data_IF_182055186106
#
_entry.id   IF_182055186106
#
_cell.length_a   1.000
_cell.length_b   1.000
_cell.length_c   1.000
_cell.angle_alpha   90.00
_cell.angle_beta   90.00
_cell.angle_gamma   90.00
#
_symmetry.space_group_name_H-M   'P 1'
#
loop_
_entity.id
_entity.type
_entity.pdbx_description
1 polymer ?
#
# COMPACT_ATOMS: atom_id res chain seq x y z
N UNK A 1 -71.76 -15.99 -24.28
CA UNK A 1 -72.19 -14.42 -24.25
C UNK A 1 -70.30 -14.33 -24.20
N UNK A 2 -69.51 -13.17 -24.93
CA UNK A 2 -68.44 -12.69 -24.90
C UNK A 2 -68.51 -11.85 -23.81
N UNK A 3 -67.30 -11.55 -22.81
CA UNK A 3 -67.23 -10.87 -21.70
C UNK A 3 -65.80 -9.92 -22.30
N UNK A 4 -66.44 -8.82 -22.78
CA UNK A 4 -64.95 -8.03 -23.37
C UNK A 4 -64.78 -7.43 -21.57
N UNK A 5 -63.04 -7.64 -21.81
CA UNK A 5 -62.34 -7.34 -20.30
C UNK A 5 -61.67 -5.85 -20.85
N UNK A 6 -61.33 -5.15 -20.12
CA UNK A 6 -60.81 -3.55 -20.21
C UNK A 6 -59.66 -4.00 -21.05
N UNK A 7 -58.76 -3.16 -21.74
CA UNK A 7 -57.91 -3.44 -22.65
C UNK A 7 -56.71 -2.78 -21.06
N UNK A 8 -55.45 -3.82 -21.11
CA UNK A 8 -54.26 -3.61 -19.88
C UNK A 8 -53.27 -2.83 -20.95
N UNK A 9 -52.92 -1.72 -20.46
CA UNK A 9 -52.00 -1.47 -21.06
C UNK A 9 -50.71 -2.06 -20.75
N UNK A 10 -49.92 -2.60 -21.34
CA UNK A 10 -48.44 -3.16 -21.40
C UNK A 10 -47.20 -2.15 -21.48
N UNK A 11 -46.20 -2.02 -20.56
CA UNK A 11 -45.24 -1.39 -20.73
C UNK A 11 -44.06 -2.29 -21.06
N UNK A 12 -43.03 -1.66 -22.08
CA UNK A 12 -41.26 -2.29 -21.73
C UNK A 12 -40.91 -1.96 -20.91
N UNK A 13 -40.59 -2.69 -19.72
CA UNK A 13 -39.49 -2.91 -18.72
C UNK A 13 -37.98 -3.95 -19.38
N UNK A 14 -36.79 -2.58 -18.26
CA UNK A 14 -35.61 -3.47 -18.81
C UNK A 14 -35.28 -3.13 -17.31
N UNK A 15 -34.51 -3.66 -16.53
CA UNK A 15 -33.96 -3.75 -15.54
C UNK A 15 -32.80 -2.72 -15.19
N UNK A 16 -32.90 -2.15 -14.16
CA UNK A 16 -31.46 -1.26 -13.67
C UNK A 16 -30.30 -1.65 -14.18
N UNK A 17 -29.94 -0.26 -15.06
CA UNK A 17 -28.06 -0.60 -15.40
C UNK A 17 -27.29 0.68 -14.89
N UNK A 18 -25.83 -0.25 -14.29
CA UNK A 18 -25.14 0.94 -14.13
C UNK A 18 -23.96 1.24 -14.92
N UNK A 19 -24.19 2.37 -15.48
CA UNK A 19 -23.17 2.71 -16.85
C UNK A 19 -21.70 2.99 -16.56
N UNK A 20 -21.71 3.52 -15.47
CA UNK A 20 -20.52 3.80 -14.63
C UNK A 20 -20.22 3.52 -13.17
N UNK A 21 -18.99 3.54 -12.26
CA UNK A 21 -19.44 3.22 -11.02
C UNK A 21 -17.97 3.35 -10.35
N UNK A 22 -17.27 3.57 -9.85
CA UNK A 22 -16.22 3.30 -8.83
C UNK A 22 -15.71 3.98 -7.78
N UNK A 23 -14.66 3.34 -7.07
CA UNK A 23 -14.36 3.42 -5.56
C UNK A 23 -12.40 3.57 -5.39
N UNK A 24 -12.30 4.87 -4.95
CA UNK A 24 -11.10 5.60 -4.38
C UNK A 24 -10.89 5.51 -3.30
N UNK A 25 -10.01 4.65 -2.45
CA UNK A 25 -9.21 5.11 -1.26
C UNK A 25 -8.90 6.90 -1.08
N UNK A 26 -9.37 7.80 -0.42
CA UNK A 26 -8.93 8.99 -0.28
C UNK A 26 -9.16 9.70 1.53
N UNK A 27 -8.19 11.03 1.51
CA UNK A 27 -8.27 11.82 2.32
C UNK A 27 -9.86 12.19 3.07
N UNK A 28 -10.05 13.44 3.70
CA UNK A 28 -11.28 13.88 4.19
C UNK A 28 -11.60 14.63 2.61
N UNK A 29 -10.56 15.36 2.32
CA UNK A 29 -10.99 16.39 1.01
C UNK A 29 -11.29 15.86 -0.47
N UNK A 30 -10.75 13.89 -0.43
CA UNK A 30 -11.08 13.27 -1.36
C UNK A 30 -10.21 13.03 -2.43
N UNK A 31 -8.88 13.79 -2.11
CA UNK A 31 -7.75 13.60 -2.73
C UNK A 31 -7.29 11.81 -2.67
N UNK A 32 -7.29 11.27 -3.71
CA UNK A 32 -6.89 10.12 -3.74
C UNK A 32 -4.99 9.60 -2.90
N UNK A 33 -5.96 8.64 -1.84
CA UNK A 33 -4.41 8.75 -0.74
C UNK A 33 -4.66 7.20 -0.47
N UNK A 34 -3.76 6.46 -0.49
CA UNK A 34 -3.46 5.09 -0.53
C UNK A 34 -3.90 4.52 1.22
N UNK A 35 -3.51 5.30 2.03
CA UNK A 35 -3.22 5.76 3.44
C UNK A 35 -5.09 6.04 4.14
N UNK A 36 -5.78 6.85 3.37
CA UNK A 36 -6.77 7.43 3.30
C UNK A 36 -8.04 6.96 4.34
N UNK A 37 -8.35 7.65 4.98
CA UNK A 37 -9.46 7.11 6.16
C UNK A 37 -10.75 7.35 5.19
N UNK A 38 -10.97 7.54 4.00
CA UNK A 38 -12.41 7.65 3.53
C UNK A 38 -12.43 6.63 2.05
N UNK A 39 -13.41 6.50 1.38
CA UNK A 39 -13.42 5.98 0.37
C UNK A 39 -14.59 6.90 -0.47
N UNK A 40 -14.34 7.62 -1.79
CA UNK A 40 -14.52 8.43 -2.53
C UNK A 40 -15.63 7.02 -3.33
N UNK A 41 -16.61 7.40 -3.65
CA UNK A 41 -17.33 6.27 -4.60
C UNK A 41 -18.44 7.05 -5.37
N UNK A 42 -18.56 6.70 -6.65
CA UNK A 42 -19.70 7.29 -7.41
C UNK A 42 -20.48 6.06 -8.30
N UNK A 43 -21.56 6.34 -8.32
CA UNK A 43 -22.62 5.35 -9.15
C UNK A 43 -23.47 5.79 -10.22
N UNK A 44 -23.30 5.92 -11.53
CA UNK A 44 -24.34 6.13 -12.52
C UNK A 44 -25.06 4.77 -13.16
N UNK A 45 -26.45 5.11 -12.77
CA UNK A 45 -27.52 4.44 -13.28
C UNK A 45 -28.75 5.04 -13.73
N UNK A 46 -29.20 4.10 -14.43
CA UNK A 46 -30.36 3.98 -14.82
C UNK A 46 -31.45 2.73 -15.03
N UNK A 47 -32.59 3.38 -15.60
CA UNK A 47 -33.71 2.34 -15.24
C UNK A 47 -34.64 2.43 -16.98
N UNK A 48 -35.82 1.76 -16.64
CA UNK A 48 -36.96 1.92 -17.85
C UNK A 48 -37.81 2.58 -16.82
N UNK A 49 -37.90 3.95 -17.79
CA UNK A 49 -38.90 4.86 -17.32
C UNK A 49 -40.32 4.64 -17.15
N UNK A 50 -40.64 4.20 -17.57
CA UNK A 50 -41.98 3.27 -17.86
C UNK A 50 -43.38 4.51 -17.82
N UNK A 51 -43.32 5.12 -18.74
CA UNK A 51 -43.94 6.75 -18.86
C UNK A 51 -44.14 7.46 -17.50
N UNK A 52 -42.71 7.75 -17.10
CA UNK A 52 -42.12 8.50 -15.92
C UNK A 52 -43.07 7.76 -14.27
N UNK A 53 -43.40 6.16 -14.01
CA UNK A 53 -43.55 5.43 -13.17
C UNK A 53 -42.54 4.54 -12.42
N UNK A 54 -41.06 4.76 -13.07
CA UNK A 54 -40.01 4.28 -12.71
C UNK A 54 -38.90 4.88 -12.68
N UNK A 55 -38.12 4.67 -11.34
CA UNK A 55 -37.14 5.80 -10.90
C UNK A 55 -35.79 5.10 -10.49
N UNK A 56 -35.01 5.06 -10.25
CA UNK A 56 -33.88 4.36 -9.71
C UNK A 56 -33.47 5.44 -8.75
N UNK A 57 -33.12 4.48 -7.67
CA UNK A 57 -32.23 4.87 -6.41
C UNK A 57 -30.68 4.10 -6.49
N UNK A 58 -30.21 5.06 -6.24
CA UNK A 58 -28.47 4.40 -6.11
C UNK A 58 -28.28 4.81 -4.47
N UNK A 59 -27.66 3.60 -3.95
CA UNK A 59 -26.80 3.63 -2.66
C UNK A 59 -25.42 2.99 -2.89
N UNK A 60 -24.89 2.66 -1.62
CA UNK A 60 -23.44 2.40 -1.51
C UNK A 60 -23.61 1.91 0.11
N UNK A 61 -22.63 0.91 0.25
CA UNK A 61 -22.36 -0.10 1.83
C UNK A 61 -21.08 -0.30 1.22
N UNK A 62 -20.35 0.01 2.87
CA UNK A 62 -18.86 -1.01 2.64
C UNK A 62 -18.83 -1.83 4.30
N UNK A 63 -17.52 -2.50 3.83
CA UNK A 63 -17.42 -3.30 5.13
C UNK A 63 -15.19 -3.63 5.17
N UNK A 64 -15.34 -4.04 6.56
CA UNK A 64 -13.68 -4.53 6.00
C UNK A 64 -14.10 -5.75 5.59
N UNK A 65 -12.90 -6.20 5.14
CA UNK A 65 -12.76 -8.00 4.80
C UNK A 65 -13.27 -8.75 5.20
N UNK A 66 -14.49 -9.28 5.21
CA UNK A 66 -14.63 -10.63 6.41
C UNK A 66 -15.68 -9.97 7.34
N UNK A 67 -16.20 -8.51 7.37
CA UNK A 67 -16.56 -8.34 8.21
C UNK A 67 -18.38 -7.83 8.27
N UNK A 68 -18.79 -7.36 8.91
CA UNK A 68 -20.26 -6.70 8.90
C UNK A 68 -20.57 -5.70 7.51
N UNK A 69 -21.32 -5.49 6.85
CA UNK A 69 -21.74 -4.30 6.26
C UNK A 69 -22.38 -3.26 7.46
N UNK A 70 -21.74 -1.53 6.52
CA UNK A 70 -22.26 -0.65 7.43
C UNK A 70 -23.76 -0.82 7.05
N UNK A 71 -24.40 0.19 7.37
CA UNK A 71 -25.75 0.81 6.45
C UNK A 71 -25.89 1.34 5.29
N UNK A 72 -26.82 0.86 4.04
CA UNK A 72 -26.74 1.79 3.20
C UNK A 72 -26.52 3.52 3.17
N UNK A 73 -25.53 4.48 2.32
CA UNK A 73 -25.86 5.49 2.29
C UNK A 73 -26.12 5.87 1.00
N UNK A 74 -27.15 6.67 0.91
CA UNK A 74 -27.92 7.31 -0.61
C UNK A 74 -26.85 8.03 -1.34
N UNK A 75 -26.83 7.45 -2.21
CA UNK A 75 -25.98 8.69 -3.41
C UNK A 75 -26.97 9.18 -4.70
N UNK A 76 -26.56 10.76 -4.93
CA UNK A 76 -26.72 11.09 -6.34
C UNK A 76 -26.30 10.16 -7.55
N UNK A 77 -27.18 9.90 -8.51
CA UNK A 77 -26.43 9.59 -9.92
C UNK A 77 -25.49 9.99 -10.57
N UNK A 78 -24.46 9.56 -10.63
CA UNK A 78 -23.35 10.26 -11.16
C UNK A 78 -22.41 11.31 -10.32
N UNK A 79 -22.94 11.19 -9.20
CA UNK A 79 -21.86 12.31 -8.10
C UNK A 79 -20.90 11.54 -7.45
N UNK A 80 -19.96 12.22 -7.12
CA UNK A 80 -19.00 11.52 -6.35
C UNK A 80 -19.54 11.97 -4.85
N UNK A 81 -19.30 10.71 -3.94
CA UNK A 81 -19.79 11.34 -2.60
C UNK A 81 -18.18 10.01 -1.26
N UNK A 82 -18.60 10.62 -0.53
CA UNK A 82 -17.51 10.32 0.26
C UNK A 82 -17.93 9.24 1.55
N UNK A 83 -17.71 8.13 1.79
CA UNK A 83 -18.12 7.18 2.62
C UNK A 83 -16.72 6.70 3.93
N UNK A 84 -17.12 6.66 4.88
CA UNK A 84 -16.38 6.11 6.05
C UNK A 84 -15.84 7.27 6.86
N UNK A 85 -15.06 7.44 7.21
CA UNK A 85 -14.21 8.56 8.41
C UNK A 85 -13.77 7.27 9.61
N UNK A 86 -12.19 7.06 9.08
CA UNK A 86 -11.52 6.51 10.33
C UNK A 86 -11.29 4.90 10.05
N UNK A 87 -11.31 4.67 8.30
CA UNK A 87 -11.35 3.96 7.54
C UNK A 87 -9.54 3.17 8.24
N UNK A 88 -9.18 1.80 8.65
CA UNK A 88 -7.51 1.64 8.69
C UNK A 88 -7.24 1.26 7.93
N UNK A 89 -5.75 1.92 7.74
CA UNK A 89 -4.53 2.09 6.97
C UNK A 89 -4.51 0.21 6.55
N UNK A 90 -4.58 -0.80 7.88
CA UNK A 90 -4.51 -2.05 7.42
C UNK A 90 -4.94 -2.85 6.99
N UNK A 91 -6.62 -2.34 7.01
CA UNK A 91 -7.78 -3.59 6.66
C UNK A 91 -8.05 -2.80 5.00
N UNK A 92 -7.94 -3.92 4.51
CA UNK A 92 -8.95 -4.00 2.99
C UNK A 92 -10.75 -3.63 3.10
N UNK A 93 -11.25 -3.07 2.50
CA UNK A 93 -12.48 -3.17 2.60
C UNK A 93 -13.26 -3.55 1.11
N UNK A 94 -14.35 -3.85 0.98
CA UNK A 94 -15.50 -4.01 0.36
C UNK A 94 -16.46 -3.00 -0.07
N UNK A 95 -16.46 -2.96 -1.03
CA UNK A 95 -17.67 -1.45 -1.19
C UNK A 95 -18.71 -2.08 -2.35
N UNK A 96 -20.15 -1.85 -2.09
CA UNK A 96 -20.88 -2.89 -2.76
C UNK A 96 -21.88 -1.29 -3.42
N UNK A 97 -21.98 -1.30 -4.59
CA UNK A 97 -22.61 -0.05 -4.80
C UNK A 97 -23.82 -1.07 -5.36
N UNK A 98 -25.54 0.05 -4.96
CA UNK A 98 -26.53 -0.67 -5.71
C UNK A 98 -27.56 0.47 -6.03
N UNK A 99 -27.89 -0.03 -7.61
CA UNK A 99 -28.87 0.87 -8.27
C UNK A 99 -30.13 -0.32 -8.03
N UNK A 100 -31.34 0.40 -7.32
CA UNK A 100 -32.55 -0.24 -6.67
C UNK A 100 -33.91 0.74 -7.75
N UNK A 101 -34.66 -0.23 -8.57
CA UNK A 101 -35.85 0.73 -9.22
C UNK A 101 -36.97 0.79 -8.65
N UNK A 102 -37.90 1.28 -8.72
CA UNK A 102 -39.29 1.31 -8.25
C UNK A 102 -39.95 0.22 -8.33
N UNK A 103 -39.96 -0.61 -9.05
CA UNK A 103 -40.55 -1.55 -9.06
C UNK A 103 -39.98 -2.90 -8.70
N UNK A 104 -38.55 -2.80 -7.50
CA UNK A 104 -37.59 -3.57 -7.13
C UNK A 104 -36.21 -4.20 -7.40
N UNK A 105 -36.45 -3.95 -8.72
CA UNK A 105 -35.15 -4.25 -8.80
C UNK A 105 -33.70 -4.23 -8.88
N UNK A 106 -33.01 -4.87 -8.61
CA UNK A 106 -31.42 -4.46 -8.14
C UNK A 106 -30.30 -4.52 -8.77
N UNK A 107 -29.88 -4.50 -9.30
CA UNK A 107 -28.53 -3.98 -10.02
C UNK A 107 -26.93 -3.70 -8.77
N UNK A 108 -26.49 -4.94 -8.52
CA UNK A 108 -25.24 -4.40 -8.01
C UNK A 108 -23.77 -4.54 -8.30
N UNK A 109 -22.52 -4.10 -8.26
CA UNK A 109 -21.36 -3.96 -8.22
C UNK A 109 -20.49 -4.20 -6.71
N UNK A 110 -19.49 -4.42 -7.17
CA UNK A 110 -18.57 -4.65 -5.70
C UNK A 110 -17.48 -4.49 -6.17
N UNK A 111 -16.72 -3.94 -5.39
CA UNK A 111 -14.90 -3.21 -5.11
C UNK A 111 -14.48 -3.42 -4.22
N UNK A 112 -13.26 -3.72 -4.09
CA UNK A 112 -12.15 -3.92 -3.24
C UNK A 112 -11.01 -2.46 -3.06
N UNK A 113 -11.42 -1.67 -1.93
CA UNK A 113 -10.32 -1.01 -1.80
C UNK A 113 -9.25 -1.39 -1.08
N UNK A 114 -7.87 -1.96 -1.59
CA UNK A 114 -7.08 -2.43 -0.47
C UNK A 114 -6.33 -1.79 0.02
N UNK A 115 -5.79 -2.24 1.48
CA UNK A 115 -4.97 -1.86 2.42
C UNK A 115 -3.79 -0.93 1.88
N UNK A 116 -3.34 0.02 2.62
CA UNK A 116 -2.46 1.22 2.38
C UNK A 116 -0.85 0.58 2.82
N UNK A 117 -1.07 -0.68 3.69
CA UNK A 117 0.06 -1.48 3.60
C UNK A 117 0.67 -2.09 2.28
N UNK A 118 1.79 -1.32 2.27
CA UNK A 118 2.65 -1.77 0.52
C UNK A 118 3.87 -2.84 1.49
N UNK A 119 3.46 -3.93 0.89
CA UNK A 119 4.60 -5.38 0.75
C UNK A 119 6.32 -4.86 -0.14
N UNK A 120 5.38 -4.22 -1.11
CA UNK A 120 6.70 -4.18 -2.18
C UNK A 120 6.04 -2.84 -2.81
N UNK A 121 6.92 -1.98 -3.03
CA UNK A 121 6.49 -0.67 -4.01
C UNK A 121 7.81 -0.64 -5.27
N UNK A 122 7.66 -0.57 -5.96
CA UNK A 122 8.46 0.17 -7.36
C UNK A 122 8.53 1.31 -7.47
N UNK A 123 9.40 2.48 -7.93
CA UNK A 123 9.29 3.43 -7.59
C UNK A 123 9.03 3.57 -9.37
N UNK A 124 8.16 4.79 -9.82
CA UNK A 124 8.39 5.03 -10.73
C UNK A 124 9.56 5.66 -11.69
N UNK A 125 9.61 5.35 -12.66
CA UNK A 125 11.11 5.51 -13.27
C UNK A 125 11.79 4.48 -13.40
N UNK A 126 11.62 3.21 -12.86
CA UNK A 126 12.32 1.97 -12.37
C UNK A 126 13.61 1.74 -11.51
N UNK A 127 14.03 3.26 -11.32
CA UNK A 127 14.67 3.38 -10.10
C UNK A 127 14.94 3.30 -8.86
N UNK A 128 14.52 2.25 -8.03
CA UNK A 128 14.40 1.67 -6.43
C UNK A 128 12.70 0.70 -6.25
N UNK A 129 13.29 0.41 -5.20
CA UNK A 129 11.82 -1.02 -4.93
C UNK A 129 12.06 -0.64 -3.62
N UNK A 130 10.95 -0.54 -2.82
CA UNK A 130 11.17 -0.64 -1.01
C UNK A 130 10.33 -1.78 -0.54
N UNK A 131 10.55 -2.31 0.53
CA UNK A 131 9.86 -3.58 0.93
C UNK A 131 8.93 -3.01 2.70
N UNK A 132 8.06 -3.08 2.60
CA UNK A 132 7.38 -2.76 3.98
C UNK A 132 6.56 -1.30 3.99
N UNK A 133 7.33 -0.37 3.06
CA UNK A 133 6.99 0.68 2.66
C UNK A 133 6.99 1.54 1.68
N UNK A 134 6.20 2.85 1.24
CA UNK A 134 6.68 3.69 0.15
C UNK A 134 8.32 3.73 -0.15
N UNK A 135 8.69 3.45 -1.45
CA UNK A 135 10.06 4.19 -1.81
C UNK A 135 10.16 5.39 -1.59
N UNK A 136 11.33 6.10 -0.90
CA UNK A 136 11.58 7.17 -1.30
C UNK A 136 13.02 7.70 -1.53
N UNK A 137 13.68 7.00 -2.11
CA UNK A 137 15.04 6.98 -2.85
C UNK A 137 15.53 5.78 -3.84
N UNK A 138 15.98 6.09 -4.58
CA UNK A 138 16.47 5.63 -5.83
C UNK A 138 17.66 4.13 -5.30
N UNK A 139 16.85 3.06 -4.36
CA UNK A 139 17.65 2.74 -3.87
C UNK A 139 16.41 1.28 -3.45
N UNK A 140 16.94 0.06 -3.15
CA UNK A 140 16.57 -0.56 -2.45
C UNK A 140 16.33 -0.41 -1.02
N UNK A 141 14.68 -0.29 0.30
CA UNK A 141 14.62 -0.24 0.92
C UNK A 141 13.80 -0.77 1.47
N UNK A 142 14.19 -1.20 2.75
CA UNK A 142 13.57 -2.44 3.74
C UNK A 142 13.30 -1.71 5.17
N UNK A 143 11.85 -1.55 5.22
CA UNK A 143 11.18 -1.72 6.46
C UNK A 143 11.54 -2.40 7.66
N UNK A 144 11.37 -3.62 7.40
CA UNK A 144 11.44 -4.84 8.24
C UNK A 144 13.00 -5.35 7.81
N UNK A 145 13.54 -6.35 9.05
CA UNK A 145 14.36 -7.21 9.40
C UNK A 145 14.59 -7.73 8.29
N UNK A 146 15.40 -7.59 7.39
CA UNK A 146 16.44 -8.46 6.63
C UNK A 146 17.55 -9.87 7.02
N UNK A 147 16.68 -11.03 6.10
CA UNK A 147 17.08 -12.08 6.63
C UNK A 147 18.34 -12.76 5.38
N UNK A 148 19.57 -12.64 5.13
CA UNK A 148 19.64 -13.55 3.84
C UNK A 148 20.70 -15.02 4.57
N UNK A 149 19.97 -16.12 3.68
CA UNK A 149 20.48 -17.26 4.03
C UNK A 149 21.32 -17.49 3.42
N UNK A 150 21.92 -17.15 2.13
CA UNK A 150 23.25 -17.15 2.20
C UNK A 150 24.39 -15.71 1.57
N UNK A 151 25.38 -15.95 1.18
CA UNK A 151 26.55 -14.65 0.97
C UNK A 151 25.52 -13.89 1.30
N UNK A 152 26.01 -12.33 1.08
CA UNK A 152 25.82 -10.98 0.65
C UNK A 152 27.51 -10.47 0.29
N UNK A 153 27.25 -10.56 -0.73
CA UNK A 153 28.02 -9.12 -1.43
C UNK A 153 28.06 -7.62 -1.47
N UNK A 154 29.09 -6.98 -0.89
CA UNK A 154 28.29 -4.96 -1.01
C UNK A 154 29.89 -5.09 -2.06
N UNK A 155 29.79 -4.68 -3.24
CA UNK A 155 30.19 -3.48 -4.74
C UNK A 155 30.64 -2.51 -3.62
N UNK A 156 30.08 -2.04 -2.95
CA UNK A 156 30.60 -0.60 -2.02
C UNK A 156 30.77 -0.54 -0.97
N UNK A 157 30.54 0.82 0.12
CA UNK A 157 30.97 0.79 1.57
C UNK A 157 29.14 0.30 1.89
N UNK A 158 29.59 -0.29 3.13
CA UNK A 158 28.50 -0.96 3.77
C UNK A 158 28.92 -0.01 5.55
N UNK A 159 27.32 0.44 5.26
CA UNK A 159 27.71 1.28 6.49
C UNK A 159 26.68 0.98 7.52
N UNK A 160 27.10 1.49 8.81
CA UNK A 160 25.72 1.04 9.78
C UNK A 160 25.47 2.27 10.53
N UNK A 161 24.48 2.41 10.64
CA UNK A 161 23.51 3.45 11.42
C UNK A 161 24.82 4.92 10.80
N UNK A 162 24.88 5.28 9.64
CA UNK A 162 25.17 6.04 8.96
C UNK A 162 26.78 6.46 8.94
N UNK A 163 27.58 5.22 9.89
CA UNK A 163 29.02 5.21 9.78
C UNK A 163 29.61 3.95 9.21
N UNK A 164 30.57 4.21 8.23
CA UNK A 164 31.07 2.74 7.39
C UNK A 164 31.40 1.96 8.59
N UNK A 165 30.98 0.59 8.05
CA UNK A 165 31.26 -0.73 8.62
C UNK A 165 32.71 -1.12 9.29
N UNK A 166 33.79 -0.39 8.83
CA UNK A 166 34.87 -0.84 9.27
C UNK A 166 35.18 0.18 10.79
N UNK A 167 34.21 1.16 10.32
CA UNK A 167 34.96 2.56 11.36
C UNK A 167 33.94 1.57 12.73
N UNK A 168 33.13 0.47 12.56
CA UNK A 168 31.92 0.47 14.08
C UNK A 168 32.51 -0.69 13.62
N UNK A 169 33.44 -1.46 13.76
CA UNK A 169 34.22 -2.99 13.77
C UNK A 169 35.57 -2.49 14.38
N UNK A 170 35.75 -1.05 13.99
CA UNK A 170 37.63 -1.06 14.24
C UNK A 170 37.72 0.46 14.75
N UNK A 171 36.79 0.59 16.43
CA UNK A 171 36.90 1.84 16.77
C UNK A 171 38.42 1.90 17.17
N UNK A 172 38.40 3.49 17.29
CA UNK A 172 39.99 4.43 18.22
C UNK A 172 40.25 3.95 19.36
N UNK A 173 41.00 3.21 19.49
CA UNK A 173 41.64 2.20 20.73
C UNK A 173 41.58 0.89 20.71
N UNK A 174 40.85 0.27 19.74
CA UNK A 174 41.07 -1.39 19.46
C UNK A 174 41.91 -2.08 19.17
N UNK A 175 42.16 -2.98 19.53
CA UNK A 175 43.50 -3.79 19.47
C UNK A 175 43.55 -4.81 18.44
N UNK A 176 44.02 -5.13 17.46
CA UNK A 176 43.99 -6.30 16.42
C UNK A 176 45.36 -6.91 16.36
N UNK A 177 45.48 -8.00 15.83
CA UNK A 177 47.09 -9.23 16.09
C UNK A 177 46.61 -9.62 14.17
N UNK A 178 48.22 -9.60 14.09
CA UNK A 178 47.74 -9.38 12.78
C UNK A 178 49.51 -11.23 12.71
N UNK A 179 49.25 -11.87 11.57
CA UNK A 179 50.68 -13.13 11.27
C UNK A 179 51.33 -11.99 10.39
N UNK A 180 51.72 -10.71 10.06
CA UNK A 180 52.51 -9.93 9.35
C UNK A 180 52.47 -8.76 9.94
N UNK A 181 53.83 -7.74 9.59
CA UNK A 181 54.14 -6.81 10.24
C UNK A 181 53.36 -5.56 9.28
N UNK A 182 52.21 -5.64 9.12
CA UNK A 182 51.58 -4.81 8.62
C UNK A 182 50.25 -4.96 9.03
N UNK A 183 49.86 -3.31 9.23
CA UNK A 183 48.18 -3.18 9.83
C UNK A 183 47.32 -3.92 9.18
N UNK A 184 45.84 -3.98 10.27
CA UNK A 184 45.09 -4.93 10.04
C UNK A 184 44.38 -4.25 8.28
N UNK A 185 43.83 -5.31 7.14
CA UNK A 185 43.09 -4.76 6.55
C UNK A 185 41.81 -5.89 6.12
N UNK A 186 40.59 -5.07 5.54
CA UNK A 186 41.16 -3.78 5.33
C UNK A 186 40.83 -3.02 6.44
N UNK A 187 41.07 -1.19 6.11
CA UNK A 187 41.83 -0.84 7.62
C UNK A 187 40.47 0.57 6.92
N UNK A 188 39.89 1.40 8.03
CA UNK A 188 39.13 2.49 7.38
C UNK A 188 39.68 3.53 6.61
N UNK A 189 39.42 4.27 6.19
CA UNK A 189 40.37 5.41 5.34
C UNK A 189 40.83 6.21 6.61
N UNK A 190 41.99 6.37 6.25
CA UNK A 190 42.47 7.57 7.20
C UNK A 190 42.75 6.82 8.69
N UNK A 191 42.73 5.90 9.07
CA UNK A 191 42.97 4.96 10.19
C UNK A 191 44.52 5.02 10.52
N UNK A 192 44.88 5.46 11.41
CA UNK A 192 46.48 4.75 11.83
C UNK A 192 46.64 4.63 12.84
N UNK A 193 47.82 3.58 12.59
CA UNK A 193 47.38 1.99 13.75
C UNK A 193 48.96 2.14 13.70
N UNK A 194 49.11 1.86 15.18
CA UNK A 194 50.68 1.81 16.06
C UNK A 194 50.73 0.11 16.75
N UNK A 195 51.96 0.13 16.26
CA UNK A 195 52.60 -1.04 16.40
C UNK A 195 52.43 -1.33 18.06
N UNK A 196 52.76 -2.09 18.56
CA UNK A 196 52.69 -2.66 20.13
C UNK A 196 53.42 -3.88 19.87
N UNK A 197 54.57 -4.04 20.75
CA UNK A 197 55.25 -5.83 21.00
C UNK A 197 54.04 -6.50 22.19
N UNK A 198 54.12 -7.47 21.03
CA UNK A 198 53.21 -8.29 21.51
C UNK A 198 54.09 -9.57 22.63
N UNK A 199 55.79 -9.80 22.33
CA UNK A 199 56.65 -10.49 22.57
C UNK A 199 56.39 -12.17 22.56
N UNK A 200 55.96 -12.21 21.16
CA UNK A 200 55.65 -13.34 20.67
C UNK A 200 56.02 -13.43 19.40
N UNK A 201 57.18 -14.47 19.03
CA UNK A 201 57.59 -14.38 17.48
C UNK A 201 56.07 -14.72 16.09
N UNK A 202 56.66 -13.60 15.35
CA UNK A 202 55.27 -14.27 14.44
C UNK A 202 54.19 -13.44 14.28
N UNK A 203 53.78 -12.71 15.35
CA UNK A 203 52.27 -12.15 15.79
C UNK A 203 52.83 -10.93 16.30
N UNK A 204 52.45 -9.92 15.24
CA UNK A 204 51.84 -8.23 15.71
C UNK A 204 50.91 -7.89 16.51
N UNK A 205 51.04 -6.76 16.97
CA UNK A 205 49.54 -5.84 17.44
C UNK A 205 49.50 -4.67 16.95
N UNK A 206 48.29 -4.32 16.68
CA UNK A 206 48.23 -3.11 15.91
C UNK A 206 46.91 -2.47 16.78
N UNK A 207 47.36 -1.23 17.14
CA UNK A 207 46.26 -0.51 18.14
C UNK A 207 45.63 0.49 17.24
N UNK A 208 44.39 1.05 16.70
CA UNK A 208 43.88 1.94 16.04
C UNK A 208 44.15 3.31 17.19
N UNK A 209 44.44 4.28 16.54
CA UNK A 209 44.93 5.36 17.39
C UNK A 209 44.18 6.94 17.01
N UNK A 210 43.50 6.91 15.82
CA UNK A 210 42.62 7.70 14.98
C UNK A 210 42.07 6.83 13.46
#
# INVERSE_FOLDING_TARGET
ATVTGSAVKVYAYRQPVIADSGVTRCDADGVPADDGAYLKVWCKASCADVESRNTVKVRARYRPMGGGWSGYTTLSSGVKKLLGGGLAATASYEVELSAVDTVGSVRTVRYTASTSQVTLHLRNGGKGAAFGKYGEREALECAWPAVFYGDAEVAGELTLGGRPLADVLWLVGSVRFTAEAVPPQPSPENAVWESAATGIEGLYAWRRTT
#
